data_IF_907501083549
#
_entry.id   IF_907501083549
#
_cell.length_a   1.000
_cell.length_b   1.000
_cell.length_c   1.000
_cell.angle_alpha   90.00
_cell.angle_beta   90.00
_cell.angle_gamma   90.00
#
_symmetry.space_group_name_H-M   'P 1'
#
loop_
_entity.id
_entity.type
_entity.pdbx_description
1 polymer ?
#
# COMPACT_ATOMS: atom_id res chain seq x y z
N UNK A 1 -17.58 5.67 55.74
CA UNK A 1 -16.35 5.36 54.47
C UNK A 1 -16.80 6.61 53.60
N UNK A 2 -15.42 7.19 53.39
CA UNK A 2 -15.80 8.43 52.45
C UNK A 2 -15.95 8.74 50.86
N UNK A 3 -16.99 8.86 50.49
CA UNK A 3 -17.79 8.98 49.22
C UNK A 3 -16.79 10.10 48.64
N UNK A 4 -15.75 10.85 49.29
CA UNK A 4 -14.63 11.89 48.72
C UNK A 4 -13.50 11.23 48.14
N UNK A 5 -13.03 10.02 48.61
CA UNK A 5 -12.12 8.77 48.00
C UNK A 5 -12.35 8.48 46.62
N UNK A 6 -13.84 8.06 46.65
CA UNK A 6 -13.91 7.54 45.29
C UNK A 6 -14.27 8.45 43.38
N UNK A 7 -14.27 9.80 44.42
CA UNK A 7 -14.70 10.81 43.23
C UNK A 7 -12.98 11.16 42.72
N UNK A 8 -11.99 11.32 43.45
CA UNK A 8 -10.69 11.44 42.62
C UNK A 8 -9.78 9.85 42.05
N UNK A 9 -10.76 8.59 42.33
CA UNK A 9 -10.44 7.86 41.66
C UNK A 9 -10.80 7.69 40.00
N UNK A 10 -12.09 7.92 39.90
CA UNK A 10 -12.86 8.57 38.81
C UNK A 10 -11.78 9.24 37.64
N UNK A 11 -11.71 10.31 38.64
CA UNK A 11 -11.26 11.41 37.80
C UNK A 11 -9.81 11.16 37.45
N UNK A 12 -8.99 10.58 38.29
CA UNK A 12 -7.69 10.11 37.27
C UNK A 12 -7.78 9.01 36.39
N UNK A 13 -8.64 7.94 36.47
CA UNK A 13 -8.98 6.93 35.78
C UNK A 13 -9.43 7.89 34.18
N UNK A 14 -10.48 8.63 34.31
CA UNK A 14 -10.52 9.70 33.22
C UNK A 14 -9.98 10.62 32.31
N UNK A 15 -8.96 11.05 33.13
CA UNK A 15 -8.15 11.66 32.71
C UNK A 15 -6.34 10.62 31.87
N UNK A 16 -6.56 9.18 32.42
CA UNK A 16 -5.58 8.48 32.08
C UNK A 16 -6.32 7.51 30.50
N UNK A 17 -7.57 7.80 30.64
CA UNK A 17 -8.35 7.33 29.55
C UNK A 17 -8.58 8.26 28.27
N UNK A 18 -8.46 9.62 28.78
CA UNK A 18 -8.21 10.86 27.71
C UNK A 18 -6.70 11.23 27.01
N UNK A 19 -5.37 10.83 28.23
CA UNK A 19 -4.47 10.42 27.06
C UNK A 19 -4.29 9.41 25.94
N UNK A 20 -5.53 8.76 25.31
CA UNK A 20 -5.65 8.14 24.46
C UNK A 20 -4.95 8.94 23.73
N UNK A 21 -3.47 8.65 23.67
CA UNK A 21 -2.65 9.22 22.34
C UNK A 21 -3.37 9.55 20.53
N UNK A 22 -3.43 10.53 20.58
CA UNK A 22 -3.76 10.68 19.18
C UNK A 22 -2.51 9.77 18.76
N UNK A 23 -2.34 8.95 18.41
CA UNK A 23 -1.49 7.66 17.12
C UNK A 23 -2.14 8.11 15.66
N UNK A 24 -0.72 8.97 14.64
CA UNK A 24 -1.83 8.75 13.48
C UNK A 24 -2.42 7.84 12.62
N UNK A 25 -3.70 7.90 12.99
CA UNK A 25 -4.20 7.15 12.17
C UNK A 25 -4.57 7.45 10.41
N UNK A 26 -4.14 5.99 10.24
CA UNK A 26 -4.17 6.04 8.50
C UNK A 26 -5.43 5.29 7.87
N UNK A 27 -6.11 5.78 7.36
CA UNK A 27 -7.55 5.54 6.54
C UNK A 27 -6.96 5.22 5.33
N UNK A 28 -6.47 3.46 5.06
CA UNK A 28 -6.05 2.80 3.86
C UNK A 28 -6.96 2.38 2.96
N UNK A 29 -8.24 2.57 3.24
CA UNK A 29 -9.28 2.19 3.00
C UNK A 29 -10.02 0.48 2.68
N UNK A 30 -10.87 -0.25 2.23
CA UNK A 30 -10.73 -1.27 2.08
C UNK A 30 -11.65 -2.02 3.13
N UNK A 31 -10.90 -3.31 3.55
CA UNK A 31 -11.82 -4.01 4.35
C UNK A 31 -10.49 -3.93 5.88
N UNK A 32 -9.51 -2.88 5.72
CA UNK A 32 -8.55 -2.24 6.62
C UNK A 32 -8.19 -1.80 7.81
N UNK A 33 -9.42 -0.38 7.18
CA UNK A 33 -10.00 0.34 7.94
C UNK A 33 -8.56 1.53 8.36
N UNK A 34 -8.86 2.15 9.67
CA UNK A 34 -8.00 2.73 10.65
C UNK A 34 -6.85 2.11 10.43
N UNK A 35 -5.55 2.30 10.57
CA UNK A 35 -4.03 1.46 10.86
C UNK A 35 -3.44 2.40 11.47
N UNK A 36 -2.87 2.08 12.66
CA UNK A 36 -1.43 2.69 13.23
C UNK A 36 -0.78 2.82 11.83
N UNK A 37 0.29 3.68 12.44
CA UNK A 37 2.07 4.12 12.07
C UNK A 37 2.46 2.79 12.01
N UNK A 38 2.66 1.91 13.29
CA UNK A 38 3.28 0.57 13.29
C UNK A 38 2.75 -0.50 12.91
N UNK A 39 1.15 -0.39 12.27
CA UNK A 39 0.83 -1.60 11.78
C UNK A 39 0.87 -1.56 9.94
N UNK A 40 1.29 0.30 9.56
CA UNK A 40 1.08 0.55 8.12
C UNK A 40 2.02 -0.29 7.67
N UNK A 41 3.36 -0.85 7.87
CA UNK A 41 4.19 -1.84 7.70
C UNK A 41 3.94 -3.35 7.92
N UNK A 42 3.01 -3.29 8.80
CA UNK A 42 2.39 -4.89 8.93
C UNK A 42 2.09 -5.99 7.98
N UNK A 43 2.45 -6.19 7.23
CA UNK A 43 2.10 -6.77 6.11
C UNK A 43 1.46 -8.58 6.34
N UNK A 44 0.65 -9.15 5.30
CA UNK A 44 0.39 -10.31 5.96
C UNK A 44 1.20 -11.05 4.94
N UNK A 45 1.84 -11.01 3.57
CA UNK A 45 2.25 -11.40 2.85
C UNK A 45 3.97 -11.96 3.27
N UNK A 46 4.30 -12.55 4.01
CA UNK A 46 5.36 -13.47 4.15
C UNK A 46 6.52 -13.60 3.71
N UNK A 47 6.04 -13.47 2.43
CA UNK A 47 7.44 -13.58 0.88
C UNK A 47 7.63 -12.46 0.83
N UNK A 48 6.69 -12.04 0.56
CA UNK A 48 6.99 -9.89 0.51
C UNK A 48 7.68 -9.37 1.36
N UNK A 49 7.06 -9.57 2.91
CA UNK A 49 7.90 -8.69 3.84
C UNK A 49 9.24 -9.44 4.57
N UNK A 50 9.19 -10.64 3.94
CA UNK A 50 11.09 -11.17 3.48
C UNK A 50 12.01 -10.64 2.38
N UNK A 51 11.22 -10.95 1.36
CA UNK A 51 12.16 -10.06 0.51
C UNK A 51 12.48 -8.81 0.31
N UNK A 52 11.66 -8.05 1.20
CA UNK A 52 12.02 -6.19 1.39
C UNK A 52 12.52 -5.53 2.71
N UNK A 53 12.95 -7.11 3.64
CA UNK A 53 13.24 -6.40 4.72
C UNK A 53 14.13 -5.55 5.01
N UNK A 54 15.08 -5.21 3.72
CA UNK A 54 16.46 -4.61 3.92
C UNK A 54 16.00 -3.46 3.57
N UNK A 55 14.72 -3.31 2.94
CA UNK A 55 14.25 -1.73 2.58
C UNK A 55 13.32 -1.20 3.64
N UNK A 56 12.52 -1.96 4.12
CA UNK A 56 11.64 -2.49 5.37
C UNK A 56 12.23 -1.24 6.80
N UNK A 57 13.08 -2.36 6.96
CA UNK A 57 13.59 -2.03 8.45
C UNK A 57 14.11 -0.66 8.63
N UNK A 58 14.93 0.30 7.82
CA UNK A 58 15.21 1.19 8.45
C UNK A 58 13.71 2.39 8.30
N UNK A 59 12.52 1.57 8.00
CA UNK A 59 11.22 2.31 7.82
C UNK A 59 10.58 2.14 9.14
N UNK A 60 10.89 0.79 9.50
CA UNK A 60 10.37 0.24 11.25
C UNK A 60 10.79 0.95 12.35
N UNK A 61 12.18 0.97 12.16
CA UNK A 61 12.46 1.61 12.93
C UNK A 61 12.89 3.13 13.14
N UNK A 62 12.41 4.03 12.10
CA UNK A 62 11.96 5.04 12.11
C UNK A 62 10.74 5.31 12.61
N UNK A 63 9.58 4.70 12.35
CA UNK A 63 8.45 4.54 13.13
C UNK A 63 8.77 4.37 14.82
N UNK A 64 9.16 3.10 14.57
CA UNK A 64 9.07 2.54 16.42
C UNK A 64 10.02 4.24 17.19
N UNK A 65 11.28 4.71 16.52
CA UNK A 65 11.72 5.85 16.71
C UNK A 65 11.03 6.79 17.17
N UNK A 66 10.14 7.53 16.54
CA UNK A 66 9.14 8.26 16.53
C UNK A 66 8.02 8.21 17.67
N UNK A 67 7.20 6.65 17.94
CA UNK A 67 6.32 6.23 18.70
C UNK A 67 5.32 6.75 18.06
N UNK A 68 4.98 7.79 19.05
CA UNK A 68 3.49 8.25 18.84
C UNK A 68 3.57 10.12 18.91
N UNK A 69 4.42 10.08 17.63
CA UNK A 69 4.79 11.86 17.80
C UNK A 69 4.85 11.38 16.38
N UNK A 70 3.13 11.95 16.13
CA UNK A 70 2.38 12.49 14.73
C UNK A 70 3.66 13.07 13.99
N UNK A 71 4.37 14.89 14.34
CA UNK A 71 5.46 15.24 13.60
C UNK A 71 6.53 14.71 13.35
N UNK A 72 7.10 13.36 13.99
CA UNK A 72 8.44 12.54 13.70
C UNK A 72 7.62 11.87 12.59
N UNK A 73 7.01 10.70 12.70
CA UNK A 73 5.91 10.30 11.90
C UNK A 73 6.10 10.84 10.26
N UNK A 74 6.03 12.04 10.37
CA UNK A 74 5.40 12.87 9.38
C UNK A 74 7.24 13.63 8.16
N UNK A 75 8.12 12.97 9.18
CA UNK A 75 9.36 13.73 8.85
C UNK A 75 9.65 13.29 7.42
N UNK A 76 10.25 13.65 6.65
CA UNK A 76 10.66 13.59 5.37
C UNK A 76 11.45 12.00 5.52
N UNK A 77 12.52 12.37 6.24
CA UNK A 77 12.78 10.95 6.93
C UNK A 77 12.33 9.71 6.93
N UNK A 78 11.21 10.21 7.71
CA UNK A 78 10.35 8.70 7.95
C UNK A 78 9.68 8.58 6.32
N UNK A 79 8.99 9.08 5.85
CA UNK A 79 8.08 9.12 4.93
C UNK A 79 8.83 8.33 3.34
N UNK A 80 10.44 8.99 3.38
CA UNK A 80 11.21 8.39 2.11
C UNK A 80 11.68 6.90 2.64
N UNK A 81 11.97 6.86 3.94
CA UNK A 81 12.11 5.51 4.43
C UNK A 81 10.78 4.37 3.80
N UNK A 82 9.63 4.73 4.37
CA UNK A 82 8.40 4.37 4.73
C UNK A 82 8.34 3.80 2.78
N UNK A 83 8.18 4.88 2.05
CA UNK A 83 8.08 5.13 0.68
C UNK A 83 9.27 3.84 -0.30
N UNK A 84 10.04 3.90 0.37
CA UNK A 84 11.53 2.97 -0.09
C UNK A 84 11.03 1.44 0.15
N UNK A 85 10.63 1.19 1.43
CA UNK A 85 10.12 0.30 1.44
C UNK A 85 8.72 -0.14 0.75
N UNK A 86 7.89 0.48 0.49
CA UNK A 86 6.45 0.30 0.07
C UNK A 86 6.98 0.27 -1.69
N UNK A 87 8.02 0.69 -2.69
CA UNK A 87 8.96 0.54 -3.57
C UNK A 87 8.77 -0.58 -4.22
N UNK A 88 9.81 -1.25 -2.85
CA UNK A 88 10.11 -3.12 -2.77
C UNK A 88 8.97 -3.53 -3.22
N UNK A 89 8.25 -3.36 -1.87
CA UNK A 89 6.69 -3.97 -2.28
C UNK A 89 5.98 -4.33 -3.42
N UNK A 90 6.26 -2.73 -3.96
CA UNK A 90 5.57 -2.82 -5.32
C UNK A 90 6.24 -3.42 -6.36
N UNK A 91 7.62 -3.30 -6.55
CA UNK A 91 8.57 -4.22 -7.35
C UNK A 91 8.21 -5.69 -7.33
N UNK A 92 8.65 -5.89 -6.25
CA UNK A 92 8.29 -7.69 -5.55
C UNK A 92 6.53 -8.09 -6.11
N UNK A 93 5.59 -7.32 -5.80
CA UNK A 93 4.32 -7.66 -6.70
C UNK A 93 4.26 -8.04 -8.05
N UNK A 94 5.02 -7.25 -8.82
CA UNK A 94 5.21 -6.69 -10.54
C UNK A 94 6.04 -8.20 -10.44
N UNK A 95 7.27 -8.23 -10.12
CA UNK A 95 8.31 -9.37 -10.17
C UNK A 95 7.53 -10.90 -9.94
N UNK A 96 6.71 -10.62 -9.43
CA UNK A 96 6.19 -12.10 -8.59
C UNK A 96 4.47 -12.33 -9.81
N UNK A 97 4.11 -11.46 -10.47
CA UNK A 97 2.89 -11.36 -11.33
C UNK A 97 1.77 -11.53 -9.81
N UNK A 98 2.19 -11.30 -8.90
CA UNK A 98 1.56 -11.49 -7.46
C UNK A 98 0.16 -10.48 -7.41
N UNK A 99 -0.95 -11.27 -7.01
CA UNK A 99 -2.27 -10.04 -6.59
C UNK A 99 -1.98 -9.59 -5.15
N UNK A 100 -2.20 -8.56 -5.22
CA UNK A 100 -2.18 -6.92 -3.60
C UNK A 100 -3.18 -8.05 -2.60
N UNK A 101 -3.11 -8.68 -2.19
CA UNK A 101 -3.97 -9.39 -0.82
C UNK A 101 -4.51 -8.34 -0.02
N UNK A 102 -3.20 -7.35 0.64
CA UNK A 102 -3.35 -6.62 1.77
C UNK A 102 -3.57 -5.16 0.76
N UNK A 103 -4.06 -4.71 0.97
CA UNK A 103 -4.09 -3.21 0.57
C UNK A 103 -3.16 -2.28 1.16
N UNK A 104 -2.35 -2.43 1.51
CA UNK A 104 -1.16 -2.09 2.84
C UNK A 104 0.24 -2.18 1.85
N UNK A 105 0.45 -3.36 0.84
CA UNK A 105 1.64 -3.77 0.17
C UNK A 105 1.87 -3.42 -1.38
N UNK A 106 2.64 -2.41 -0.82
CA UNK A 106 2.98 -1.83 -2.09
C UNK A 106 2.37 -0.88 -2.89
N UNK A 107 1.15 0.23 -2.00
CA UNK A 107 -0.21 0.62 -2.16
C UNK A 107 -0.06 2.17 -2.99
N UNK A 108 -0.05 2.76 -3.73
CA UNK A 108 0.06 4.26 -4.13
C UNK A 108 -1.05 4.89 -3.18
N UNK A 109 -2.24 4.08 -3.10
CA UNK A 109 -3.42 4.35 -2.01
C UNK A 109 -3.15 4.25 -0.92
N UNK A 110 -2.42 3.76 -0.21
CA UNK A 110 -1.97 3.50 1.26
C UNK A 110 -0.60 4.62 1.69
N UNK A 111 0.27 4.94 0.58
CA UNK A 111 1.12 5.77 0.64
C UNK A 111 0.15 8.03 0.78
N UNK A 112 -1.02 7.65 0.04
CA UNK A 112 -2.08 9.24 -0.06
C UNK A 112 -2.57 9.26 0.93
N UNK A 113 -3.18 7.87 1.71
CA UNK A 113 -3.81 7.94 3.18
C UNK A 113 -2.46 8.60 3.78
N UNK A 114 -1.19 8.23 4.16
CA UNK A 114 -0.15 8.59 4.76
C UNK A 114 -0.03 10.10 5.14
N UNK A 115 0.10 10.69 3.24
CA UNK A 115 0.15 11.95 3.01
C UNK A 115 -1.16 12.69 3.27
N UNK A 116 -2.11 12.26 3.68
CA UNK A 116 -3.57 13.13 3.47
C UNK A 116 -3.69 13.25 5.58
N UNK A 117 -2.90 11.63 6.41
CA UNK A 117 -2.98 11.69 7.50
C UNK A 117 -1.75 12.54 8.50
N UNK A 118 -0.39 12.63 7.18
CA UNK A 118 0.06 13.94 7.67
C UNK A 118 -0.42 15.74 7.78
N UNK A 119 -1.18 15.53 6.56
CA UNK A 119 -1.50 16.82 6.48
C UNK A 119 -2.77 17.03 7.65
N UNK A 120 -2.99 16.18 8.04
CA UNK A 120 -4.10 16.38 8.94
C UNK A 120 -3.39 16.84 10.73
N UNK A 121 -2.40 16.75 10.81
CA UNK A 121 -1.27 17.30 11.80
C UNK A 121 -0.36 18.63 11.41
N UNK A 122 -1.16 19.08 10.22
CA UNK A 122 -0.56 20.43 9.75
C UNK A 122 1.02 20.04 9.20
N UNK A 123 1.85 19.24 8.99
CA UNK A 123 2.87 18.76 7.80
C UNK A 123 2.25 18.46 6.30
N UNK A 124 3.17 18.77 5.53
CA UNK A 124 2.41 18.81 4.15
C UNK A 124 3.99 17.73 3.76
N UNK A 125 3.39 16.56 3.16
CA UNK A 125 4.21 15.81 2.60
C UNK A 125 3.99 15.85 0.54
N UNK A 126 4.89 16.41 0.24
CA UNK A 126 5.37 16.39 -1.25
C UNK A 126 4.99 15.03 -2.09
N UNK A 127 4.09 15.08 -2.84
CA UNK A 127 3.59 13.69 -3.59
C UNK A 127 4.82 13.33 -4.14
N UNK A 128 6.08 13.77 -4.46
CA UNK A 128 7.11 13.22 -4.67
C UNK A 128 7.91 12.74 -4.18
N UNK A 129 8.05 12.42 -2.70
CA UNK A 129 8.10 11.62 -1.46
C UNK A 129 6.91 10.42 -1.24
N UNK A 130 5.98 10.65 -1.90
CA UNK A 130 4.72 9.32 -2.08
C UNK A 130 4.50 9.17 -2.93
N UNK A 131 5.34 8.69 -4.17
CA UNK A 131 4.74 8.31 -5.33
C UNK A 131 5.81 7.35 -5.58
N UNK A 132 4.98 5.99 -5.87
CA UNK A 132 5.42 4.92 -6.23
C UNK A 132 5.67 5.01 -8.09
N UNK A 133 6.92 4.19 -8.50
CA UNK A 133 7.60 4.13 -9.38
C UNK A 133 7.67 2.84 -10.51
N UNK A 134 7.24 2.54 -11.47
CA UNK A 134 6.90 1.16 -12.32
C UNK A 134 8.63 0.92 -12.30
N UNK A 135 8.90 -0.09 -12.07
CA UNK A 135 10.46 -1.16 -12.16
C UNK A 135 10.66 -1.08 -13.89
N UNK A 136 12.00 -0.32 -13.95
CA UNK A 136 12.13 0.14 -15.75
C UNK A 136 12.00 -1.41 -16.63
N UNK A 137 12.14 -2.59 -15.68
CA UNK A 137 11.84 -3.98 -16.62
C UNK A 137 10.36 -4.45 -16.54
N UNK A 138 9.47 -3.92 -15.97
CA UNK A 138 8.34 -4.03 -16.50
C UNK A 138 7.50 -3.50 -17.57
N UNK A 139 7.35 -4.18 -19.10
CA UNK A 139 6.48 -4.18 -19.87
C UNK A 139 5.22 -3.88 -19.75
N UNK A 140 4.72 -4.36 -18.55
CA UNK A 140 3.12 -3.42 -18.55
C UNK A 140 2.26 -5.21 -17.95
N UNK A 141 0.85 -4.97 -18.29
CA UNK A 141 0.00 -5.88 -18.21
C UNK A 141 -0.49 -6.70 -19.82
N UNK A 142 0.41 -5.47 -20.53
CA UNK A 142 -0.17 -6.05 -22.37
C UNK A 142 1.28 -5.89 -22.99
N UNK A 143 2.18 -6.76 -22.24
CA UNK A 143 3.53 -6.83 -23.14
C UNK A 143 3.03 -8.39 -23.98
N UNK A 144 1.59 -8.79 -24.15
CA UNK A 144 1.38 -9.10 -25.50
C UNK A 144 1.34 -8.37 -26.46
N UNK A 145 2.25 -7.69 -26.83
CA UNK A 145 2.34 -6.66 -27.78
C UNK A 145 2.64 -8.02 -29.30
N UNK A 146 2.00 -8.52 -29.89
CA UNK A 146 2.42 -9.67 -31.13
C UNK A 146 3.06 -8.78 -31.66
N UNK A 147 4.93 -9.23 -31.85
CA UNK A 147 5.36 -8.72 -33.20
C UNK A 147 4.68 -8.04 -34.24
N UNK A 148 4.71 -7.28 -35.19
CA UNK A 148 3.84 -7.18 -36.31
C UNK A 148 3.85 -8.68 -37.06
N UNK A 149 5.07 -9.84 -37.30
CA UNK A 149 4.55 -10.75 -37.85
C UNK A 149 3.55 -11.70 -37.05
N UNK A 150 3.50 -12.09 -35.89
CA UNK A 150 2.82 -12.38 -34.90
C UNK A 150 1.62 -11.84 -34.92
N UNK A 151 1.09 -10.50 -35.00
CA UNK A 151 -0.32 -10.21 -35.23
C UNK A 151 -1.00 -10.68 -36.61
N UNK A 152 -0.18 -10.35 -37.32
CA UNK A 152 -0.55 -11.23 -38.76
C UNK A 152 -1.05 -12.78 -38.78
N UNK A 153 -0.22 -13.37 -38.42
CA UNK A 153 -0.35 -14.66 -38.36
C UNK A 153 -1.51 -14.99 -37.58
N UNK A 154 -1.49 -14.26 -36.22
CA UNK A 154 -2.86 -14.74 -35.58
C UNK A 154 -4.42 -13.94 -36.06
N UNK A 155 -4.42 -13.12 -36.99
CA UNK A 155 -5.15 -12.44 -37.62
C UNK A 155 -6.01 -13.44 -39.05
N UNK A 156 -4.67 -14.22 -39.47
CA UNK A 156 -5.12 -14.63 -41.21
C UNK A 156 -5.75 -15.90 -40.52
N UNK A 157 -5.16 -16.56 -39.08
CA UNK A 157 -6.01 -17.56 -38.68
C UNK A 157 -7.08 -17.92 -37.98
N UNK A 158 -7.42 -16.47 -37.66
CA UNK A 158 -8.93 -16.21 -36.90
C UNK A 158 -9.66 -15.54 -37.97
N UNK A 159 -9.16 -15.28 -39.32
CA UNK A 159 -10.00 -15.36 -40.69
C UNK A 159 -10.46 -16.37 -40.50
N UNK A 160 -9.49 -17.16 -41.12
CA UNK A 160 -9.59 -18.73 -41.54
C UNK A 160 -10.88 -19.31 -40.70
N UNK A 161 -10.65 -19.11 -39.43
CA UNK A 161 -11.47 -20.00 -39.07
C UNK A 161 -13.19 -19.48 -38.97
N UNK A 162 -12.67 -18.10 -38.44
CA UNK A 162 -14.58 -17.36 -38.67
C UNK A 162 -15.09 -17.65 -39.62
N UNK A 163 -14.50 -17.57 -41.20
CA UNK A 163 -15.09 -17.69 -42.32
C UNK A 163 -15.41 -19.01 -42.26
N UNK A 164 -14.53 -20.12 -42.15
CA UNK A 164 -15.50 -21.40 -41.92
C UNK A 164 -16.24 -21.57 -41.20
N UNK A 165 -16.88 -21.27 -40.03
CA UNK A 165 -17.98 -21.02 -39.59
C UNK A 165 -18.87 -20.68 -39.78
N UNK A 166 -18.63 -19.54 -40.48
CA UNK A 166 -19.85 -18.75 -41.08
C UNK A 166 -20.14 -19.58 -42.48
N UNK A 167 -19.16 -19.92 -42.99
CA UNK A 167 -19.76 -21.46 -44.15
C UNK A 167 -20.69 -22.66 -43.49
N UNK A 168 -20.31 -23.24 -42.89
CA UNK A 168 -21.30 -23.98 -42.38
C UNK A 168 -22.29 -23.54 -41.64
N UNK A 169 -22.39 -22.33 -41.22
CA UNK A 169 -23.49 -21.65 -40.49
C UNK A 169 -24.48 -21.43 -41.93
N UNK A 170 -24.05 -21.21 -42.99
CA UNK A 170 -24.91 -20.71 -44.37
C UNK A 170 -25.45 -21.52 -45.15
N UNK A 171 -24.55 -22.70 -44.79
CA UNK A 171 -24.92 -24.09 -45.89
C UNK A 171 -25.93 -25.55 -45.22
N UNK A 172 -26.02 -25.20 -43.68
CA UNK A 172 -26.90 -25.82 -43.21
C UNK A 172 -28.76 -25.09 -43.33
#
# INVERSE_FOLDING_TARGET
MRAESFLSFAFLLVVLLASRVSALEISVGGSVGNVTANDFLNITDSQVASDCQTQCAPATKAIDACGTSSSCLCDSATVTAITACEQCMFDALIAGDLPMVDPREGSQTALTAYATACAGVNVTVPATLTTLTLPADWDGPFGQGLGLPATIFTVIIAAALGSGCIYIVSTM
#
